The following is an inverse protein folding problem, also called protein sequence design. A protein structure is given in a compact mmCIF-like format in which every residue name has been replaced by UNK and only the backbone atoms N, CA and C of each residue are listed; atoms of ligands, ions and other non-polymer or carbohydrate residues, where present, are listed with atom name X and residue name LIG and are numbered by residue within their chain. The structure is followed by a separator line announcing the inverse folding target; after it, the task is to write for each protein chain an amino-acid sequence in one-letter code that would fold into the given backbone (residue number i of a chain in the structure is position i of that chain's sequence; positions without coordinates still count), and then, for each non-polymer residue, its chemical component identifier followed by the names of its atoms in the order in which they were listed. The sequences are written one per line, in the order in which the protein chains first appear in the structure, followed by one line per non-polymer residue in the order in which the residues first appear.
data_IF_998600572843
#
_entry.id   IF_998600572843
#
_cell.length_a   1.000
_cell.length_b   1.000
_cell.length_c   1.000
_cell.angle_alpha   90.00
_cell.angle_beta   90.00
_cell.angle_gamma   90.00
#
_symmetry.space_group_name_H-M   'P 1'
#
loop_
_entity.id
_entity.type
_entity.pdbx_description
1 polymer ?
#
# COMPACT_ATOMS: atom_id res chain seq x y z
N UNK A 1 -22.53 -5.41 9.72
CA UNK A 1 -22.52 -5.64 8.38
C UNK A 1 -21.06 -5.11 7.50
N UNK A 2 -20.76 -6.69 6.92
CA UNK A 2 -19.70 -6.25 6.43
C UNK A 2 -19.65 -5.49 5.20
N UNK A 3 -18.54 -4.52 5.48
CA UNK A 3 -19.24 -3.47 4.10
C UNK A 3 -18.93 -4.07 2.41
N UNK A 4 -19.82 -4.25 1.87
CA UNK A 4 -19.68 -5.14 0.42
C UNK A 4 -18.29 -4.44 -0.52
N UNK A 5 -17.26 -5.63 -0.53
CA UNK A 5 -15.70 -5.51 -1.34
C UNK A 5 -16.24 -5.19 -2.66
N UNK A 6 -15.45 -4.07 -3.26
CA UNK A 6 -15.36 -4.28 -4.38
C UNK A 6 -13.84 -3.98 -5.24
N UNK A 7 -13.89 -4.59 -6.00
CA UNK A 7 -12.54 -4.99 -6.50
C UNK A 7 -12.04 -3.33 -7.29
N UNK A 8 -10.72 -2.83 -6.46
CA UNK A 8 -9.75 -1.79 -6.74
C UNK A 8 -8.67 -1.87 -7.38
N UNK A 9 -8.16 -1.14 -9.00
CA UNK A 9 -7.31 -1.23 -9.78
C UNK A 9 -6.55 -0.33 -9.32
N UNK A 10 -5.01 0.13 -9.71
CA UNK A 10 -3.97 0.31 -9.13
C UNK A 10 -2.59 -0.33 -9.60
N UNK A 11 -1.50 0.66 -9.14
CA UNK A 11 -0.35 0.69 -9.79
C UNK A 11 0.74 1.63 -9.90
N UNK A 12 1.81 1.62 -9.88
CA UNK A 12 2.96 2.58 -10.34
C UNK A 12 2.52 3.83 -11.55
N UNK A 13 3.55 4.45 -11.20
CA UNK A 13 3.25 5.89 -12.58
C UNK A 13 3.69 5.24 -13.86
N UNK A 14 4.75 4.69 -14.27
CA UNK A 14 5.07 3.77 -15.32
C UNK A 14 4.38 2.82 -15.30
N UNK A 15 3.19 2.20 -15.06
CA UNK A 15 2.16 1.51 -15.31
C UNK A 15 2.74 -0.09 -15.64
N UNK A 16 4.38 -0.32 -15.04
CA UNK A 16 4.93 -0.92 -15.33
C UNK A 16 4.50 -2.72 -14.04
N UNK A 17 3.99 -1.93 -12.68
CA UNK A 17 3.75 -2.92 -11.64
C UNK A 17 1.84 -2.16 -11.51
N UNK A 18 1.37 -2.87 -12.01
CA UNK A 18 -0.35 -3.52 -11.76
C UNK A 18 -0.87 -4.48 -10.50
N UNK A 19 -2.05 -3.95 -9.83
CA UNK A 19 -2.22 -4.81 -9.12
C UNK A 19 -4.14 -4.69 -8.61
N UNK A 20 -4.77 -5.71 -8.69
CA UNK A 20 -5.80 -5.59 -7.80
C UNK A 20 -6.35 -5.89 -6.50
N UNK A 21 -7.41 -4.92 -5.80
CA UNK A 21 -7.07 -5.02 -4.60
C UNK A 21 -9.11 -5.51 -4.16
N UNK A 22 -9.19 -6.38 -3.21
CA UNK A 22 -10.46 -6.14 -3.20
C UNK A 22 -10.39 -5.30 -1.48
N UNK A 23 -11.32 -4.47 -1.61
CA UNK A 23 -11.70 -3.46 -0.31
C UNK A 23 -13.02 -2.98 -0.28
N UNK A 24 -13.75 -2.23 0.39
CA UNK A 24 -14.91 -1.37 0.42
C UNK A 24 -14.31 -0.22 -0.19
N UNK A 25 -15.47 0.49 -0.63
CA UNK A 25 -15.68 1.53 -1.33
C UNK A 25 -15.28 2.85 -0.17
N UNK A 26 -15.11 2.45 1.02
CA UNK A 26 -14.91 3.68 2.44
C UNK A 26 -14.12 2.55 3.05
N UNK A 27 -12.45 3.59 3.28
CA UNK A 27 -11.64 2.67 3.86
C UNK A 27 -11.08 3.75 4.64
N UNK A 28 -10.11 3.09 5.88
CA UNK A 28 -9.61 4.02 6.58
C UNK A 28 -8.15 3.87 6.09
N UNK A 29 -7.19 5.06 6.34
CA UNK A 29 -5.59 4.91 5.53
C UNK A 29 -4.56 5.47 6.71
N UNK A 30 -3.71 5.16 6.90
CA UNK A 30 -3.01 5.31 7.76
C UNK A 30 -1.48 6.64 7.13
N UNK A 31 -1.88 7.76 8.08
CA UNK A 31 0.01 8.34 8.04
C UNK A 31 0.78 8.40 8.79
N UNK A 32 1.96 7.68 7.90
CA UNK A 32 3.24 7.40 9.49
C UNK A 32 4.03 8.58 9.29
N UNK A 33 4.81 8.40 10.84
CA UNK A 33 5.64 9.91 10.46
C UNK A 33 6.94 9.07 10.48
N UNK A 34 6.81 8.09 10.88
CA UNK A 34 8.35 7.28 11.08
C UNK A 34 9.25 7.71 9.86
N UNK A 35 10.86 7.87 10.05
CA UNK A 35 11.93 8.04 9.47
C UNK A 35 11.94 8.15 7.90
N UNK A 36 11.62 6.53 7.18
CA UNK A 36 11.26 6.01 5.70
C UNK A 36 9.99 6.55 5.66
N UNK A 37 8.17 6.09 6.37
CA UNK A 37 7.05 6.47 5.90
C UNK A 37 6.87 8.09 5.22
N UNK A 38 8.01 9.05 6.32
CA UNK A 38 7.45 10.39 6.05
C UNK A 38 8.33 11.10 4.87
N UNK A 39 9.86 10.32 4.45
CA UNK A 39 9.93 10.53 3.33
C UNK A 39 9.34 10.34 2.32
N UNK A 40 8.93 8.65 2.21
CA UNK A 40 8.30 8.43 1.00
C UNK A 40 6.80 9.31 0.50
N UNK A 41 5.95 10.24 1.96
CA UNK A 41 4.84 10.12 1.79
C UNK A 41 3.34 9.76 1.79
N UNK A 42 3.71 8.43 1.60
CA UNK A 42 2.78 7.55 1.53
C UNK A 42 1.82 7.57 2.55
N UNK A 43 0.35 7.57 2.03
CA UNK A 43 -0.88 7.44 2.83
C UNK A 43 -1.74 6.00 2.10
N UNK A 44 -1.95 5.26 3.22
CA UNK A 44 -2.19 3.78 2.73
C UNK A 44 -3.18 2.93 3.23
N UNK A 45 -4.29 2.31 3.35
CA UNK A 45 -5.15 1.44 3.85
C UNK A 45 -4.38 0.61 3.58
N UNK A 46 -4.67 -0.77 4.49
CA UNK A 46 -4.10 -2.51 4.62
C UNK A 46 -5.57 -2.99 4.06
N UNK A 47 -4.81 -4.13 3.46
CA UNK A 47 -5.85 -4.99 3.50
C UNK A 47 -5.28 -6.75 3.81
N UNK A 48 -6.08 -7.68 3.86
CA UNK A 48 -5.48 -8.90 4.31
C UNK A 48 -4.73 -9.51 2.70
N UNK A 49 -3.63 -9.81 2.52
CA UNK A 49 -2.55 -10.48 1.61
C UNK A 49 -3.96 -11.54 0.40
N UNK A 50 -4.37 -12.23 1.19
CA UNK A 50 -5.57 -12.82 0.16
C UNK A 50 -6.29 -11.64 -0.90
N UNK A 51 -6.53 -10.46 -0.54
CA UNK A 51 -7.37 -10.23 -0.96
C UNK A 51 -6.29 -8.98 -2.06
N UNK A 52 -4.90 -9.30 -2.21
CA UNK A 52 -4.32 -8.87 -3.27
C UNK A 52 -4.15 -9.05 -4.55
N UNK A 53 -3.61 -8.81 -5.66
CA UNK A 53 -3.15 -9.68 -6.57
C UNK A 53 -2.39 -8.66 -7.47
N UNK A 54 -1.09 -9.27 -7.37
CA UNK A 54 0.14 -8.65 -8.85
C UNK A 54 -0.16 -9.08 -9.86
N UNK A 55 -0.43 -7.96 -11.02
CA UNK A 55 -0.87 -9.00 -12.49
C UNK A 55 0.34 -8.66 -13.29
N UNK A 56 0.37 -9.72 -14.06
CA UNK A 56 1.40 -10.13 -15.36
C UNK A 56 2.26 -10.11 -15.01
N UNK A 57 3.25 -9.21 -15.46
CA UNK A 57 4.87 -9.82 -15.68
C UNK A 57 5.26 -8.51 -14.24
N UNK A 58 4.47 -8.06 -13.57
CA UNK A 58 5.01 -6.78 -12.50
C UNK A 58 5.75 -7.10 -11.37
N UNK A 59 5.83 -8.43 -11.00
CA UNK A 59 6.97 -8.81 -9.97
C UNK A 59 8.26 -8.64 -10.87
N UNK A 60 8.41 -8.85 -12.20
CA UNK A 60 10.01 -8.24 -12.63
C UNK A 60 9.93 -7.05 -12.53
N UNK A 61 9.09 -5.80 -12.46
CA UNK A 61 9.69 -4.38 -11.65
C UNK A 61 9.26 -3.86 -10.40
N UNK A 62 9.39 -4.62 -9.67
CA UNK A 62 9.63 -4.79 -8.20
C UNK A 62 11.15 -4.72 -7.62
N UNK A 63 10.98 -3.96 -6.92
CA UNK A 63 12.20 -3.96 -5.95
C UNK A 63 11.86 -4.56 -4.17
N UNK A 64 12.91 -4.26 -3.48
CA UNK A 64 12.35 -4.28 -1.75
C UNK A 64 13.60 -3.32 -1.62
N UNK A 65 12.89 -2.63 -0.21
CA UNK A 65 13.96 -2.01 0.71
C UNK A 65 13.75 -2.88 2.20
N UNK A 66 14.25 -3.13 2.83
CA UNK A 66 14.27 -3.31 4.63
C UNK A 66 15.51 -2.88 5.12
N UNK A 67 14.93 -2.45 6.87
CA UNK A 67 16.04 -2.35 7.43
C UNK A 67 15.44 -2.34 8.75
N UNK A 68 16.37 -2.08 10.18
CA UNK A 68 15.78 -2.03 11.81
C UNK A 68 15.60 -3.38 11.90
N UNK A 69 14.12 -3.84 12.23
CA UNK A 69 13.61 -5.64 11.73
C UNK A 69 13.55 -6.20 11.21
N UNK A 70 13.60 -5.66 9.73
CA UNK A 70 13.60 -6.27 8.51
C UNK A 70 12.01 -6.74 8.03
N UNK A 71 11.19 -6.66 9.03
CA UNK A 71 9.52 -7.31 8.80
C UNK A 71 9.14 -6.47 8.08
N UNK A 72 9.52 -5.29 8.15
CA UNK A 72 9.02 -4.19 6.75
C UNK A 72 9.32 -4.40 5.47
N UNK A 73 8.43 -4.59 4.43
CA UNK A 73 8.84 -5.07 3.17
C UNK A 73 8.46 -3.63 2.34
N UNK A 74 9.48 -2.98 2.13
CA UNK A 74 8.97 -1.48 1.21
C UNK A 74 9.31 -2.04 0.11
N UNK A 75 8.51 -2.32 -0.93
CA UNK A 75 8.22 -2.76 -2.13
C UNK A 75 8.12 -1.25 -3.20
N UNK A 76 8.72 -1.01 -3.78
CA UNK A 76 8.80 -0.37 -5.08
C UNK A 76 9.18 -0.48 -6.44
N UNK A 77 8.33 0.32 -7.34
CA UNK A 77 8.57 0.04 -8.78
C UNK A 77 10.38 0.46 -8.57
N UNK A 78 10.73 -0.22 -9.63
CA UNK A 78 12.55 0.09 -9.71
C UNK A 78 12.74 0.60 -10.92
N UNK A 79 11.77 0.84 -11.98
CA UNK A 79 11.55 1.88 -12.97
C UNK A 79 11.30 3.02 -12.87
N UNK A 80 10.56 3.40 -12.17
CA UNK A 80 9.59 5.09 -11.64
C UNK A 80 9.78 5.09 -9.80
N UNK A 81 10.13 4.28 -9.58
CA UNK A 81 10.44 5.01 -7.72
C UNK A 81 9.14 4.87 -7.06
N UNK A 82 8.17 4.85 -7.50
CA UNK A 82 6.88 4.41 -7.22
C UNK A 82 6.38 3.17 -5.95
N UNK A 83 6.28 3.43 -4.30
CA UNK A 83 5.43 2.70 -3.89
C UNK A 83 3.95 2.69 -3.66
N UNK A 84 3.82 1.72 -4.85
CA UNK A 84 2.20 1.68 -4.90
C UNK A 84 1.62 1.07 -3.77
N UNK A 85 2.37 -0.10 -3.22
CA UNK A 85 2.10 -1.05 -2.45
C UNK A 85 3.30 -2.02 -1.71
N UNK A 86 3.38 -2.08 -0.17
CA UNK A 86 4.22 -2.49 0.54
C UNK A 86 3.72 -3.43 1.78
N UNK A 87 4.47 -4.08 2.29
CA UNK A 87 4.53 -4.70 3.30
C UNK A 87 4.83 -3.91 4.95
N UNK A 88 3.79 -3.69 5.49
CA UNK A 88 4.19 -3.49 6.88
C UNK A 88 4.60 -4.01 8.31
N UNK A 89 5.61 -3.62 9.24
CA UNK A 89 5.93 -4.07 10.33
C UNK A 89 4.53 -4.48 11.36
N UNK A 90 3.57 -3.39 11.86
CA UNK A 90 2.95 -3.96 12.35
C UNK A 90 1.87 -4.99 11.52
N UNK A 91 1.82 -5.26 10.39
CA UNK A 91 0.86 -5.80 9.81
C UNK A 91 1.70 -7.04 9.00
N UNK A 92 2.43 -8.34 9.14
CA UNK A 92 3.23 -8.66 8.17
C UNK A 92 2.71 -9.82 7.20
N UNK A 93 1.49 -10.21 7.46
CA UNK A 93 0.52 -10.75 6.67
C UNK A 93 -0.95 -9.93 5.64
N UNK A 94 -0.70 -8.68 5.83
CA UNK A 94 -1.56 -7.79 4.68
C UNK A 94 -0.30 -7.13 3.98
N UNK A 95 -1.24 -6.49 3.11
CA UNK A 95 -0.72 -5.40 1.93
C UNK A 95 -0.85 -4.10 2.42
N UNK A 96 -0.13 -3.00 2.30
CA UNK A 96 -0.58 -1.69 2.84
C UNK A 96 -0.84 -1.02 1.34
N UNK A 97 -1.61 -0.48 0.75
CA UNK A 97 -2.16 0.09 -0.98
C UNK A 97 -1.55 1.57 -0.53
N UNK A 98 -1.29 2.14 -1.38
CA UNK A 98 -1.10 3.84 -1.29
C UNK A 98 -1.54 4.13 -2.29
N UNK A 99 -3.06 5.03 -1.53
CA UNK A 99 -4.11 5.38 -1.99
C UNK A 99 -3.62 6.29 -3.20
N UNK A 100 -2.66 7.10 -3.22
CA UNK A 100 -2.47 7.50 -4.42
C UNK A 100 -2.38 7.14 -6.06
N UNK A 101 -2.05 5.88 -5.66
CA UNK A 101 -1.89 4.83 -6.35
C UNK A 101 -2.95 3.67 -6.81
N UNK A 102 -4.00 4.12 -7.02
CA UNK A 102 -5.27 3.47 -7.25
C UNK A 102 -5.60 4.52 -8.44
N UNK A 103 -6.42 3.58 -8.90
CA UNK A 103 -6.66 3.94 -10.43
C UNK A 103 -8.32 4.60 -10.09
N UNK A 104 -8.73 6.15 -10.27
CA UNK A 104 -9.71 6.78 -10.13
C UNK A 104 -11.10 5.87 -10.13
N UNK A 105 -12.49 5.96 -9.47
CA UNK A 105 -13.57 5.69 -9.44
C UNK A 105 -14.18 4.86 -8.54
N UNK A 106 -13.54 4.15 -7.50
CA UNK A 106 -13.74 2.99 -7.19
C UNK A 106 -14.26 3.53 -5.17
N UNK A 107 -12.94 4.09 -4.98
CA UNK A 107 -13.05 4.88 -3.86
C UNK A 107 -14.52 6.02 -3.55
N UNK A 108 -15.03 5.75 -2.52
CA UNK A 108 -16.01 7.14 -2.32
C UNK A 108 -15.87 7.90 -1.24
N UNK A 109 -14.80 7.22 -0.04
CA UNK A 109 -14.86 7.67 1.06
C UNK A 109 -13.41 7.22 1.65
N UNK A 110 -12.41 8.30 2.17
CA UNK A 110 -11.26 8.25 3.23
C UNK A 110 -10.88 8.78 4.11
N UNK A 111 -10.73 8.29 5.54
CA UNK A 111 -10.81 8.53 6.55
C UNK A 111 -9.10 8.64 6.50
N UNK A 112 -8.40 9.61 6.99
CA UNK A 112 -7.17 9.56 7.00
C UNK A 112 -6.72 9.68 8.86
N UNK A 113 -5.85 8.86 9.22
CA UNK A 113 -5.56 8.15 10.53
C UNK A 113 -4.18 8.71 10.31
N UNK A 114 -3.75 9.16 11.72
CA UNK A 114 -2.23 9.12 11.90
C UNK A 114 -1.57 8.83 12.51
N UNK A 115 -0.30 8.32 12.58
CA UNK A 115 -0.21 6.97 13.19
C UNK A 115 1.89 7.55 13.70
N UNK A 116 1.90 7.66 15.25
CA UNK A 116 3.28 7.67 15.76
C UNK A 116 3.97 7.04 14.88
N UNK A 117 4.96 6.76 14.57
CA UNK A 117 6.19 5.64 14.12
C UNK A 117 7.31 6.05 14.49
N UNK A 118 7.33 7.45 15.38
CA UNK A 118 8.63 7.80 16.12
C UNK A 118 8.49 7.35 17.33
N UNK A 119 7.83 7.36 17.99
CA UNK A 119 7.89 6.73 19.29
C UNK A 119 7.05 5.19 19.29
N UNK A 120 6.97 4.28 18.36
CA UNK A 120 6.66 3.01 18.45
C UNK A 120 7.02 1.97 19.31
N UNK A 121 8.35 2.42 19.87
CA UNK A 121 9.05 0.87 20.45
C UNK A 121 8.94 1.40 21.91
#
# INVERSE_FOLDING_TARGET
MESELVLHNGGCHCKKVRWHVQAPTSVVAWKCNCSNCSMRGTIHFVVPRQRFELLGDSEEFITTYTFGTHTAKHTFCKVCGITSFYTQRSNPDGIAVTLACLDPGTLSHVEIRNFDGKNWE
#
